data_IF_160267427850
#
_entry.id   IF_160267427850
#
_cell.length_a   1.000
_cell.length_b   1.000
_cell.length_c   1.000
_cell.angle_alpha   90.00
_cell.angle_beta   90.00
_cell.angle_gamma   90.00
#
_symmetry.space_group_name_H-M   'P 1'
#
loop_
_entity.id
_entity.type
_entity.pdbx_description
1 polymer ?
#
# COMPACT_ATOMS: atom_id res chain seq x y z
N UNK A 1 -8.23 -13.37 -8.07
CA UNK A 1 -7.76 -13.30 -6.32
C UNK A 1 -7.14 -11.52 -6.65
N UNK A 2 -7.74 -11.06 -5.66
CA UNK A 2 -7.30 -9.17 -6.14
C UNK A 2 -6.20 -9.05 -4.67
N UNK A 3 -4.98 -8.21 -5.19
CA UNK A 3 -4.16 -7.80 -3.76
C UNK A 3 -4.32 -6.41 -3.73
N UNK A 4 -4.53 -5.88 -2.46
CA UNK A 4 -4.35 -4.63 -1.95
C UNK A 4 -2.78 -4.35 -1.47
N UNK A 5 -2.00 -3.35 -1.55
CA UNK A 5 -0.65 -3.20 -1.63
C UNK A 5 -0.89 -1.89 -0.72
N UNK A 6 0.21 -2.18 0.10
CA UNK A 6 0.27 -0.19 1.05
C UNK A 6 2.01 0.10 0.52
N UNK A 7 2.05 1.38 1.03
CA UNK A 7 3.44 1.96 0.79
C UNK A 7 4.54 1.06 0.90
N UNK A 8 4.20 0.11 1.75
CA UNK A 8 5.83 -0.69 2.56
C UNK A 8 5.98 -1.73 1.39
N UNK A 9 5.41 -2.41 0.63
CA UNK A 9 5.44 -3.16 -0.23
C UNK A 9 6.29 -2.25 -1.44
N UNK A 10 5.61 -1.07 -2.17
CA UNK A 10 6.29 -0.49 -3.18
C UNK A 10 7.36 0.15 -2.65
N UNK A 11 7.78 0.79 -1.81
CA UNK A 11 8.83 1.37 -1.35
C UNK A 11 9.97 0.37 -0.94
N UNK A 12 9.93 -1.04 -0.86
CA UNK A 12 10.67 -1.97 -1.02
C UNK A 12 11.00 -2.43 -1.76
N UNK A 13 10.36 -2.55 -2.77
CA UNK A 13 10.48 -2.75 -4.30
C UNK A 13 11.49 -2.38 -5.31
N UNK A 14 10.87 -0.50 -5.04
CA UNK A 14 11.98 0.60 -5.31
C UNK A 14 12.71 0.76 -5.26
N UNK A 15 13.40 0.20 -3.75
CA UNK A 15 14.90 0.60 -2.69
C UNK A 15 15.65 -0.58 -2.78
N UNK A 16 15.21 -1.79 -3.49
CA UNK A 16 15.91 -3.34 -2.97
C UNK A 16 16.03 -3.78 -4.07
N UNK A 17 15.07 -3.44 -5.18
CA UNK A 17 15.09 -4.33 -6.47
C UNK A 17 14.46 -5.78 -6.29
N UNK A 18 13.35 -5.61 -4.89
CA UNK A 18 13.25 -7.24 -4.73
C UNK A 18 12.68 -7.68 -5.74
N UNK A 19 12.66 -9.11 -5.64
CA UNK A 19 11.72 -9.74 -6.55
C UNK A 19 10.60 -10.38 -5.91
N UNK A 20 10.43 -9.93 -4.63
CA UNK A 20 9.38 -10.05 -4.01
C UNK A 20 7.94 -9.78 -4.09
N UNK A 21 8.08 -8.77 -5.27
CA UNK A 21 7.00 -7.79 -5.69
C UNK A 21 6.49 -8.78 -6.98
N UNK A 22 7.34 -9.31 -7.95
CA UNK A 22 6.91 -10.44 -8.90
C UNK A 22 5.52 -11.00 -8.25
N UNK A 23 5.40 -11.43 -7.17
CA UNK A 23 4.37 -12.37 -6.74
C UNK A 23 3.01 -11.63 -6.73
N UNK A 24 3.45 -10.09 -6.79
CA UNK A 24 2.23 -9.33 -6.84
C UNK A 24 1.01 -9.73 -8.70
N UNK A 25 2.32 -9.90 -9.19
CA UNK A 25 1.37 -10.61 -10.47
C UNK A 25 0.83 -11.79 -10.75
N UNK A 26 1.04 -12.38 -10.02
CA UNK A 26 -0.22 -13.43 -9.92
C UNK A 26 -1.08 -12.94 -9.65
N UNK A 27 -1.86 -11.90 -8.88
CA UNK A 27 -2.83 -11.36 -8.82
C UNK A 27 -3.53 -10.76 -9.93
N UNK A 28 -5.08 -10.76 -10.11
CA UNK A 28 -5.74 -10.50 -11.33
C UNK A 28 -5.83 -8.96 -11.19
N UNK A 29 -6.09 -7.99 -10.29
CA UNK A 29 -6.12 -6.84 -9.81
C UNK A 29 -5.31 -6.40 -8.71
N UNK A 30 -4.07 -5.43 -9.01
CA UNK A 30 -3.44 -4.90 -7.98
C UNK A 30 -4.17 -3.61 -7.51
N UNK A 31 -4.41 -3.45 -6.47
CA UNK A 31 -5.14 -1.95 -6.01
C UNK A 31 -4.22 -1.36 -4.57
N UNK A 32 -4.48 -0.14 -4.54
CA UNK A 32 -4.24 0.49 -3.12
C UNK A 32 -4.47 2.04 -3.14
N UNK A 33 -5.00 2.67 -1.80
CA UNK A 33 -5.10 3.97 -1.65
C UNK A 33 -4.31 4.81 -2.16
N UNK A 34 -5.08 5.91 -2.41
CA UNK A 34 -4.46 7.27 -3.25
C UNK A 34 -3.19 7.67 -2.40
N UNK A 35 -3.38 7.55 -0.76
CA UNK A 35 -2.42 7.60 -0.09
C UNK A 35 -0.91 7.25 -0.08
N UNK A 36 -0.75 6.13 -0.87
CA UNK A 36 0.55 5.59 -1.48
C UNK A 36 1.23 6.28 -2.06
N UNK A 37 0.56 7.33 -2.77
CA UNK A 37 1.58 8.67 -3.36
C UNK A 37 2.03 9.42 -2.91
N UNK A 38 1.32 9.74 -1.75
CA UNK A 38 1.80 10.63 -0.96
C UNK A 38 2.99 10.13 -0.15
N UNK A 39 2.95 8.91 0.72
CA UNK A 39 3.81 7.84 1.41
C UNK A 39 4.94 7.75 0.81
N UNK A 40 5.32 7.19 -0.90
CA UNK A 40 5.64 6.48 -1.64
C UNK A 40 6.87 7.75 -1.60
N UNK A 41 5.83 9.10 -2.46
CA UNK A 41 7.19 10.00 -3.14
C UNK A 41 7.73 10.82 -1.75
N UNK A 42 6.94 11.32 -0.54
CA UNK A 42 7.59 11.96 1.29
C UNK A 42 8.81 10.79 1.18
N UNK A 43 9.16 9.39 1.22
CA UNK A 43 10.02 8.66 1.10
C UNK A 43 11.43 8.64 0.46
N UNK A 44 10.73 8.75 -0.52
CA UNK A 44 11.82 8.67 -1.70
C UNK A 44 12.66 10.52 -1.62
N UNK A 45 12.00 11.41 -1.51
CA UNK A 45 12.27 12.88 -1.02
C UNK A 45 12.96 12.88 0.30
N UNK A 46 12.93 12.56 1.22
CA UNK A 46 13.09 12.07 2.26
C UNK A 46 14.87 11.09 2.17
N UNK A 47 14.84 10.60 1.25
CA UNK A 47 16.07 9.56 1.04
C UNK A 47 17.04 10.56 0.43
N UNK A 48 16.47 11.33 -0.29
CA UNK A 48 17.38 12.53 -1.38
C UNK A 48 18.09 13.07 -0.53
N UNK A 49 17.29 13.77 0.60
CA UNK A 49 17.70 14.78 1.73
C UNK A 49 18.78 14.32 2.60
N UNK A 50 18.35 13.16 2.84
CA UNK A 50 19.15 12.12 3.86
C UNK A 50 20.61 12.06 2.69
N UNK A 51 21.22 11.93 1.37
CA UNK A 51 21.82 11.49 0.58
C UNK A 51 21.93 9.57 0.79
N UNK A 52 21.46 9.30 0.52
CA UNK A 52 21.04 7.65 1.32
C UNK A 52 20.64 6.99 -0.31
N UNK A 53 20.18 8.25 -1.51
CA UNK A 53 19.98 7.92 -2.88
C UNK A 53 20.71 9.08 -3.90
N UNK A 54 21.72 8.87 -5.16
CA UNK A 54 22.02 9.65 -6.12
C UNK A 54 20.92 10.33 -6.96
N UNK A 55 21.50 11.64 -7.31
CA UNK A 55 20.28 11.73 -8.42
C UNK A 55 19.90 10.90 -9.33
N UNK A 56 20.18 10.21 -10.20
CA UNK A 56 20.48 9.05 -11.10
C UNK A 56 19.52 8.03 -10.45
N UNK A 57 19.31 7.40 -8.97
CA UNK A 57 18.86 6.81 -8.34
C UNK A 57 17.61 7.49 -8.24
N UNK A 58 17.26 8.82 -7.62
CA UNK A 58 16.17 9.33 -7.75
C UNK A 58 15.50 9.68 -9.30
N UNK A 59 16.10 9.87 -10.04
CA UNK A 59 15.42 9.87 -11.14
C UNK A 59 14.57 8.46 -11.85
N UNK A 60 15.42 7.43 -11.15
CA UNK A 60 14.64 6.26 -11.85
C UNK A 60 13.41 5.74 -10.94
N UNK A 61 13.43 6.08 -9.38
CA UNK A 61 12.54 5.43 -8.45
C UNK A 61 11.55 6.40 -9.10
N UNK A 62 11.16 7.93 -8.87
CA UNK A 62 10.28 8.43 -9.16
C UNK A 62 10.11 7.88 -10.84
N UNK A 63 10.67 7.48 -11.75
CA UNK A 63 10.52 7.34 -13.52
C UNK A 63 9.65 5.91 -12.86
N UNK A 64 10.10 4.72 -12.38
CA UNK A 64 9.50 3.54 -11.74
C UNK A 64 8.24 3.74 -11.02
N UNK A 65 8.05 4.79 -9.74
CA UNK A 65 7.06 4.74 -9.20
C UNK A 65 5.75 5.16 -9.87
N UNK A 66 5.74 6.07 -10.98
CA UNK A 66 4.94 6.92 -11.46
C UNK A 66 4.17 5.81 -12.52
N UNK A 67 5.04 4.96 -13.03
CA UNK A 67 5.21 3.59 -14.03
C UNK A 67 4.02 2.62 -13.10
N UNK A 68 4.79 2.54 -12.44
CA UNK A 68 4.08 1.32 -11.21
C UNK A 68 2.47 1.62 -10.69
N UNK A 69 2.47 3.43 -10.26
CA UNK A 69 1.28 3.95 -9.98
C UNK A 69 0.21 3.91 -10.58
N UNK A 70 0.46 4.51 -11.99
CA UNK A 70 -0.73 4.55 -13.27
C UNK A 70 -1.21 2.31 -13.30
N UNK A 71 -0.71 1.64 -13.05
CA UNK A 71 -1.15 0.56 -13.36
C UNK A 71 -1.86 -0.14 -11.83
N UNK A 72 -1.60 0.53 -10.61
CA UNK A 72 -2.53 0.21 -9.87
C UNK A 72 -4.15 0.37 -10.08
N UNK A 73 -5.00 0.04 -9.39
CA UNK A 73 -6.72 0.03 -8.83
C UNK A 73 -6.40 1.27 -7.85
N UNK A 74 -6.44 1.92 -8.02
CA UNK A 74 -6.29 3.41 -6.62
C UNK A 74 -7.62 3.75 -6.07
N UNK A 75 -7.72 3.90 -5.20
CA UNK A 75 -9.05 4.24 -4.92
C UNK A 75 -8.89 5.37 -3.92
N UNK A 76 -9.82 6.18 -3.89
CA UNK A 76 -9.74 7.76 -3.55
C UNK A 76 -9.91 7.94 -1.87
N UNK A 77 -9.22 8.28 -0.99
CA UNK A 77 -9.49 8.61 0.06
C UNK A 77 -10.99 9.77 0.59
N UNK A 78 -12.10 8.99 -0.17
CA UNK A 78 -13.58 9.07 -0.15
C UNK A 78 -14.28 9.55 0.80
N UNK A 79 -15.53 10.20 1.50
CA UNK A 79 -16.14 10.06 2.83
C UNK A 79 -15.78 9.00 3.56
N UNK A 80 -16.31 7.98 2.61
CA UNK A 80 -16.14 6.17 3.39
C UNK A 80 -15.20 5.75 4.07
N UNK A 81 -14.15 5.74 3.40
CA UNK A 81 -12.78 5.67 3.55
C UNK A 81 -12.56 6.21 5.05
N UNK A 82 -12.50 7.71 5.05
CA UNK A 82 -12.07 8.74 6.10
C UNK A 82 -13.06 8.09 7.33
N UNK A 83 -14.56 7.56 6.94
CA UNK A 83 -15.49 7.11 8.41
C UNK A 83 -14.55 6.13 8.87
N UNK A 84 -14.91 5.32 7.87
CA UNK A 84 -14.55 3.74 8.48
C UNK A 84 -12.64 3.89 8.94
N UNK A 85 -11.94 4.68 9.19
CA UNK A 85 -10.90 4.64 9.09
C UNK A 85 -10.54 5.39 10.28
N UNK A 86 -11.80 6.36 10.77
CA UNK A 86 -12.06 6.67 11.52
C UNK A 86 -12.87 6.17 13.19
N UNK A 87 -13.11 4.96 13.04
CA UNK A 87 -13.43 3.79 13.78
C UNK A 87 -12.84 2.84 14.58
N UNK A 88 -13.26 2.05 15.32
CA UNK A 88 -12.53 1.19 16.15
C UNK A 88 -12.06 -0.05 15.17
N UNK A 89 -10.74 -0.47 15.40
CA UNK A 89 -9.72 -1.29 14.87
C UNK A 89 -9.66 -2.17 16.06
N UNK A 90 -9.63 -3.33 15.67
CA UNK A 90 -9.38 -4.42 16.67
C UNK A 90 -7.76 -4.83 17.53
N UNK A 91 -6.92 -3.96 17.27
CA UNK A 91 -5.87 -3.90 17.21
C UNK A 91 -5.00 -2.22 17.39
N UNK A 92 -4.31 -2.20 18.15
CA UNK A 92 -3.15 -0.66 18.09
C UNK A 92 -2.99 -0.71 16.34
N UNK A 93 -3.05 0.39 15.79
CA UNK A 93 -2.94 0.49 14.61
C UNK A 93 -2.63 2.22 14.25
N UNK A 94 -1.78 2.68 13.38
CA UNK A 94 -1.35 4.00 13.14
C UNK A 94 -2.66 5.09 12.23
N UNK A 95 -2.61 6.09 12.37
CA UNK A 95 -3.79 6.59 11.67
C UNK A 95 -3.47 6.34 9.77
N UNK A 96 -2.34 6.04 9.25
CA UNK A 96 -1.97 6.05 7.79
C UNK A 96 -2.38 4.73 7.24
N UNK A 97 -1.89 3.86 8.50
CA UNK A 97 -2.42 2.15 8.34
C UNK A 97 -3.64 2.12 7.96
N UNK A 98 -4.81 2.61 9.33
CA UNK A 98 -6.49 2.85 9.31
C UNK A 98 -6.46 3.30 8.54
N UNK A 99 -6.27 4.24 6.90
CA UNK A 99 -6.89 4.92 6.21
C UNK A 99 -6.39 3.18 5.10
N UNK A 100 -5.44 2.56 4.72
CA UNK A 100 -5.09 1.11 4.22
C UNK A 100 -6.25 0.56 4.57
N UNK A 101 -6.13 0.24 5.65
CA UNK A 101 -7.43 -1.33 6.01
C UNK A 101 -8.70 -0.41 5.59
N UNK A 102 -9.15 0.73 5.80
CA UNK A 102 -10.63 1.03 6.02
C UNK A 102 -10.84 1.31 4.42
N UNK A 103 -9.59 1.36 3.30
CA UNK A 103 -9.77 1.22 1.91
C UNK A 103 -9.69 -0.38 1.43
N UNK A 104 -8.84 -0.88 2.15
CA UNK A 104 -8.82 -2.22 2.05
C UNK A 104 -10.47 -2.99 2.30
N UNK A 105 -10.43 -2.85 3.53
CA UNK A 105 -11.82 -3.21 4.07
C UNK A 105 -13.02 -2.58 3.19
N UNK A 106 -13.25 -1.89 2.27
CA UNK A 106 -14.54 -1.17 1.01
C UNK A 106 -14.32 -2.06 0.41
N UNK A 107 -13.13 -1.90 -0.47
CA UNK A 107 -13.07 -3.17 -1.85
C UNK A 107 -13.42 -4.38 -1.58
N UNK A 108 -13.08 -5.11 -0.41
CA UNK A 108 -12.99 -6.81 -0.22
C UNK A 108 -14.71 -6.77 0.20
N UNK A 109 -15.44 -5.51 0.64
CA UNK A 109 -16.66 -5.59 1.17
C UNK A 109 -17.77 -5.43 -0.72
N UNK A 110 -17.12 -5.07 -1.38
CA UNK A 110 -18.23 -4.51 -2.90
C UNK A 110 -17.37 -5.47 -3.71
N UNK A 111 -16.44 -6.96 -3.63
CA UNK A 111 -16.44 -7.47 -4.99
C UNK A 111 -16.59 -8.86 -4.21
N UNK A 112 -16.62 -9.93 -4.92
CA UNK A 112 -17.03 -11.09 -4.68
C UNK A 112 -15.48 -11.68 -4.89
N UNK A 113 -14.65 -11.17 -5.51
CA UNK A 113 -13.16 -11.90 -5.73
C UNK A 113 -12.28 -12.11 -4.02
N UNK A 114 -11.63 -13.26 -3.55
CA UNK A 114 -11.21 -12.73 -2.40
C UNK A 114 -10.22 -11.62 -2.40
N UNK A 115 -9.67 -10.86 -1.56
CA UNK A 115 -8.63 -9.90 -1.91
C UNK A 115 -7.58 -10.09 -0.83
N UNK A 116 -6.02 -10.39 -1.14
CA UNK A 116 -5.02 -10.79 -0.10
C UNK A 116 -4.67 -8.97 0.52
N UNK A 117 -4.49 -8.95 1.59
CA UNK A 117 -3.58 -7.75 1.88
C UNK A 117 -2.40 -7.75 2.15
N UNK A 118 -1.05 -7.33 1.22
CA UNK A 118 0.13 -7.52 0.99
C UNK A 118 1.00 -5.97 1.79
N UNK A 119 1.50 -6.42 2.99
CA UNK A 119 1.88 -5.40 3.57
C UNK A 119 3.64 -6.13 4.25
N UNK A 120 4.89 -5.52 4.37
CA UNK A 120 5.85 -5.87 5.63
C UNK A 120 5.35 -5.10 6.60
N UNK A 121 4.48 -4.22 7.07
CA UNK A 121 4.26 -3.69 8.31
C UNK A 121 3.70 -4.81 9.11
N UNK A 122 4.12 -5.63 10.65
CA UNK A 122 3.59 -6.46 11.40
C UNK A 122 2.62 -6.12 12.21
N UNK A 123 2.28 -4.96 12.33
CA UNK A 123 1.47 -4.00 12.77
C UNK A 123 -0.24 -4.00 12.30
N UNK A 124 0.44 -3.60 10.91
CA UNK A 124 -1.05 -3.77 10.40
C UNK A 124 -1.52 -4.72 9.37
N UNK A 125 -0.43 -6.08 9.57
CA UNK A 125 -0.81 -7.46 8.95
C UNK A 125 -1.57 -7.94 9.73
N UNK A 126 -1.25 -7.71 11.41
CA UNK A 126 -1.72 -7.81 12.62
C UNK A 126 -3.28 -8.01 13.00
N UNK A 127 -3.43 -6.47 12.43
CA UNK A 127 -4.98 -5.73 12.18
C UNK A 127 -5.40 -6.51 11.27
N UNK A 128 -5.55 -6.48 10.14
CA UNK A 128 -6.15 -6.90 9.18
C UNK A 128 -6.66 -8.58 9.15
N UNK A 129 -5.88 -9.32 9.77
CA UNK A 129 -6.13 -10.55 10.19
C UNK A 129 -6.89 -10.54 11.17
N UNK A 130 -6.56 -9.72 12.18
CA UNK A 130 -8.12 -9.90 13.23
C UNK A 130 -9.34 -9.07 12.90
N UNK A 131 -9.18 -8.27 11.94
CA UNK A 131 -10.67 -7.42 10.79
C UNK A 131 -10.81 -9.19 10.27
N UNK A 132 -10.86 -10.13 9.80
CA UNK A 132 -10.90 -11.22 9.10
C UNK A 132 -10.36 -11.28 7.64
N UNK A 133 -9.59 -10.25 7.47
CA UNK A 133 -8.78 -9.72 5.86
C UNK A 133 -7.40 -11.16 5.32
N UNK A 134 -7.34 -11.75 4.54
CA UNK A 134 -6.54 -12.44 4.61
C UNK A 134 -5.24 -11.45 4.48
N UNK A 135 -4.09 -11.78 5.32
CA UNK A 135 -2.84 -10.21 4.98
C UNK A 135 -1.55 -11.28 5.46
N UNK A 136 -0.89 -10.94 4.21
CA UNK A 136 0.32 -11.65 4.28
C UNK A 136 1.53 -10.51 4.20
#
# INVERSE_FOLDING_TARGET
MNCYVDSSVILRYLLTSSTEFERVREFERVGSSELLFIECSRVIQRYRLEAMITDEQLEEAVTYFNELYERLHVFDMSPPVKKRASETFPTVIGTLDAIHLATASIWANQEPEPLVVFTFDGQMRRCAQSMGLHAI
#
